data_IF_381811873246
#
_entry.id   IF_381811873246
#
_cell.length_a   1.000
_cell.length_b   1.000
_cell.length_c   1.000
_cell.angle_alpha   90.00
_cell.angle_beta   90.00
_cell.angle_gamma   90.00
#
_symmetry.space_group_name_H-M   'P 1'
#
loop_
_entity.id
_entity.type
_entity.pdbx_description
1 polymer ?
#
# COMPACT_ATOMS: atom_id res chain seq x y z
N UNK A 1 -7.16 -15.43 6.89
CA UNK A 1 -7.46 -13.58 7.22
C UNK A 1 -6.98 -13.23 5.55
N UNK A 2 -6.21 -13.26 5.03
CA UNK A 2 -5.69 -13.04 3.56
C UNK A 2 -6.79 -13.15 2.62
N UNK A 3 -6.50 -14.45 2.45
CA UNK A 3 -7.49 -15.05 1.37
C UNK A 3 -9.37 -14.89 1.25
N UNK A 4 -9.27 -14.93 2.55
CA UNK A 4 -10.99 -14.56 3.10
C UNK A 4 -11.35 -12.83 3.10
N UNK A 5 -10.62 -12.20 3.32
CA UNK A 5 -11.31 -10.55 3.51
C UNK A 5 -10.29 -9.90 2.54
N UNK A 6 -8.95 -9.71 2.24
CA UNK A 6 -8.63 -8.84 1.61
C UNK A 6 -8.03 -9.21 0.27
N UNK A 7 -8.22 -10.48 -0.59
CA UNK A 7 -8.27 -10.81 -1.74
C UNK A 7 -8.96 -10.09 -2.64
N UNK A 8 -10.64 -9.83 -2.12
CA UNK A 8 -11.66 -9.01 -2.37
C UNK A 8 -11.19 -7.35 -2.55
N UNK A 9 -10.50 -6.91 -1.55
CA UNK A 9 -10.16 -5.67 -1.57
C UNK A 9 -8.64 -5.46 -3.06
N UNK A 10 -7.75 -6.38 -3.11
CA UNK A 10 -6.62 -6.29 -3.96
C UNK A 10 -7.47 -6.36 -5.71
N UNK A 11 -8.45 -7.37 -5.51
CA UNK A 11 -9.64 -7.56 -6.70
C UNK A 11 -10.24 -6.38 -7.09
N UNK A 12 -11.07 -5.68 -6.13
CA UNK A 12 -11.33 -4.28 -6.46
C UNK A 12 -10.45 -3.29 -6.91
N UNK A 13 -9.01 -3.34 -6.28
CA UNK A 13 -8.17 -2.16 -6.77
C UNK A 13 -7.37 -2.44 -8.09
N UNK A 14 -7.50 -3.51 -8.55
CA UNK A 14 -7.08 -4.04 -9.85
C UNK A 14 -7.89 -3.56 -10.80
N UNK A 15 -9.69 -3.79 -10.56
CA UNK A 15 -10.55 -3.32 -11.58
C UNK A 15 -11.07 -1.48 -11.59
N UNK A 16 -10.18 -0.95 -10.32
CA UNK A 16 -9.65 0.66 -10.87
C UNK A 16 -10.63 1.16 -9.62
N UNK A 17 -11.06 0.40 -8.50
CA UNK A 17 -11.54 1.23 -7.57
C UNK A 17 -10.33 1.38 -6.30
N UNK A 18 -10.70 2.09 -5.27
CA UNK A 18 -9.51 2.67 -4.48
C UNK A 18 -9.68 2.06 -3.24
N UNK A 19 -8.27 0.87 -2.98
CA UNK A 19 -8.66 -0.17 -1.77
C UNK A 19 -7.62 0.34 -0.68
N UNK A 20 -7.98 0.40 0.83
CA UNK A 20 -6.96 0.62 1.57
C UNK A 20 -7.40 -0.50 2.81
N UNK A 21 -6.25 -0.62 3.19
CA UNK A 21 -5.96 -1.60 4.69
C UNK A 21 -5.07 -0.96 5.44
N UNK A 22 -5.50 -1.58 6.95
CA UNK A 22 -4.83 -0.90 7.88
C UNK A 22 -4.68 -1.36 8.96
N UNK A 23 -3.95 -1.97 9.59
CA UNK A 23 -3.74 -3.19 11.39
C UNK A 23 -3.28 -1.79 12.41
N UNK A 24 -4.76 -2.16 12.93
CA UNK A 24 -4.62 -1.40 14.37
C UNK A 24 -4.77 -2.32 15.29
N UNK A 25 -3.54 -1.52 16.73
CA UNK A 25 -4.10 -1.96 17.97
C UNK A 25 -2.80 -1.91 18.47
N UNK A 26 -2.41 -2.33 20.34
CA UNK A 26 -1.56 -2.44 20.57
C UNK A 26 -0.35 -2.27 20.50
N UNK A 27 0.85 -2.05 20.84
CA UNK A 27 1.93 -2.66 20.59
C UNK A 27 2.37 -3.87 20.89
N UNK A 28 2.82 -4.90 20.21
CA UNK A 28 3.31 -6.12 20.10
C UNK A 28 2.27 -6.88 19.93
N UNK A 29 1.10 -6.44 19.51
CA UNK A 29 0.06 -7.23 18.79
C UNK A 29 -0.12 -7.58 17.99
N UNK A 30 1.14 -7.70 17.30
CA UNK A 30 1.01 -8.75 15.90
C UNK A 30 0.82 -7.44 14.42
N UNK A 31 0.86 -6.14 14.83
CA UNK A 31 0.26 -5.46 13.33
C UNK A 31 1.54 -5.45 12.10
N UNK A 32 2.59 -5.21 12.55
CA UNK A 32 3.90 -5.36 11.65
C UNK A 32 3.82 -6.92 10.98
N UNK A 33 3.13 -7.95 11.98
CA UNK A 33 3.36 -9.10 11.42
C UNK A 33 2.60 -9.77 10.28
N UNK A 34 1.09 -8.84 10.88
CA UNK A 34 0.06 -8.71 9.98
C UNK A 34 0.65 -8.16 8.58
N UNK A 35 0.91 -7.59 8.62
CA UNK A 35 0.95 -6.26 6.98
C UNK A 35 2.41 -7.13 6.17
N UNK A 36 3.83 -7.20 7.43
CA UNK A 36 4.71 -7.45 6.62
C UNK A 36 5.23 -9.13 6.65
N UNK A 37 4.44 -9.70 7.96
CA UNK A 37 4.81 -11.02 7.72
C UNK A 37 6.44 -11.11 8.23
N UNK A 38 6.76 -12.63 7.83
CA UNK A 38 8.01 -13.40 7.69
C UNK A 38 8.19 -14.01 6.82
N UNK A 39 9.51 -14.63 6.22
CA UNK A 39 9.86 -15.27 4.90
C UNK A 39 8.95 -16.61 5.50
N UNK A 40 8.56 -17.19 6.43
CA UNK A 40 7.93 -18.48 6.52
C UNK A 40 6.69 -18.32 5.91
N UNK A 41 5.90 -16.61 7.04
CA UNK A 41 4.81 -16.23 6.98
C UNK A 41 4.50 -15.22 6.36
N UNK A 42 4.30 -14.63 4.87
CA UNK A 42 4.17 -13.70 4.37
C UNK A 42 2.69 -12.85 4.79
N UNK A 43 3.35 -11.38 5.12
CA UNK A 43 1.88 -10.71 5.31
C UNK A 43 1.33 -10.03 4.18
N UNK A 44 0.17 -9.03 4.75
CA UNK A 44 -0.53 -8.62 3.53
C UNK A 44 0.41 -8.53 2.18
N UNK A 45 0.67 -7.03 2.45
CA UNK A 45 1.57 -6.53 1.64
C UNK A 45 2.50 -7.34 0.29
N UNK A 46 3.29 -8.56 0.83
CA UNK A 46 3.89 -9.46 -0.17
C UNK A 46 2.65 -10.21 -0.67
N UNK A 47 1.62 -10.31 0.06
CA UNK A 47 0.82 -11.54 -0.33
C UNK A 47 -0.01 -10.34 -1.94
N UNK A 48 -0.39 -9.47 -1.54
CA UNK A 48 -1.00 -8.28 -2.31
C UNK A 48 -0.51 -7.94 -2.93
N UNK A 49 0.90 -7.90 -3.60
CA UNK A 49 1.42 -7.55 -4.38
C UNK A 49 1.88 -8.74 -5.53
N UNK A 50 2.24 -9.56 -5.13
CA UNK A 50 2.02 -10.99 -5.37
C UNK A 50 1.01 -11.48 -6.38
N UNK A 51 -0.51 -11.21 -6.23
CA UNK A 51 -2.03 -11.08 -6.18
C UNK A 51 -2.36 -10.66 -7.47
N UNK A 52 -1.70 -8.81 -7.24
CA UNK A 52 -1.47 -7.91 -8.35
C UNK A 52 -0.63 -8.15 -9.54
N UNK A 53 0.58 -8.55 -9.32
CA UNK A 53 1.42 -9.29 -10.14
C UNK A 53 0.56 -10.50 -10.93
N UNK A 54 0.20 -11.64 -10.50
CA UNK A 54 -0.68 -12.47 -10.83
C UNK A 54 -1.81 -12.00 -11.56
N UNK A 55 -2.54 -11.37 -11.37
CA UNK A 55 -3.51 -10.67 -12.25
C UNK A 55 -3.24 -10.24 -13.39
N UNK A 56 -1.88 -9.19 -13.38
CA UNK A 56 -1.37 -9.16 -14.49
C UNK A 56 -0.95 -9.84 -15.66
N UNK A 57 -0.34 -10.72 -15.50
CA UNK A 57 -0.24 -12.10 -16.14
C UNK A 57 -1.15 -12.87 -16.79
N UNK A 58 -2.59 -12.67 -16.39
CA UNK A 58 -3.77 -12.95 -17.39
C UNK A 58 -4.25 -12.69 -17.69
N UNK A 59 -3.44 -11.35 -18.17
CA UNK A 59 -4.63 -10.28 -19.01
C UNK A 59 -2.89 -9.38 -19.97
N UNK A 60 -2.46 -10.56 -20.61
CA UNK A 60 -1.12 -10.20 -21.69
C UNK A 60 -1.40 -8.74 -23.25
N UNK A 61 -2.73 -9.02 -23.02
CA UNK A 61 -2.95 -7.80 -23.79
C UNK A 61 -3.39 -6.27 -23.63
N UNK A 62 -2.96 -6.40 -22.17
CA UNK A 62 -3.22 -5.71 -21.68
C UNK A 62 -2.09 -4.59 -20.82
N UNK A 63 -1.80 -3.69 -21.06
CA UNK A 63 -0.39 -2.78 -20.63
C UNK A 63 -0.90 -2.07 -19.00
N UNK A 64 0.00 -1.93 -18.08
CA UNK A 64 -0.04 -1.76 -16.57
C UNK A 64 1.31 -1.05 -16.31
N UNK A 65 0.60 0.00 -15.76
CA UNK A 65 1.82 0.87 -15.03
C UNK A 65 1.67 1.25 -13.75
N UNK A 66 2.79 0.52 -12.59
CA UNK A 66 2.74 0.85 -11.56
C UNK A 66 3.38 1.86 -11.03
N UNK A 67 2.79 2.62 -9.89
CA UNK A 67 3.94 3.22 -8.79
C UNK A 67 3.46 2.84 -7.68
N UNK A 68 5.04 3.25 -6.90
CA UNK A 68 4.73 2.05 -5.61
C UNK A 68 5.48 3.66 -4.77
N UNK A 69 4.87 3.77 -2.98
CA UNK A 69 5.42 4.85 -2.54
C UNK A 69 5.05 4.36 -0.98
N UNK A 70 6.76 4.06 -0.31
CA UNK A 70 6.33 3.34 0.86
C UNK A 70 7.34 4.69 1.87
N UNK A 71 6.20 5.08 2.94
CA UNK A 71 6.58 6.03 3.44
C UNK A 71 6.42 5.84 4.87
N UNK A 72 7.00 6.75 5.72
CA UNK A 72 6.56 6.83 7.47
C UNK A 72 5.96 7.67 8.03
N UNK A 73 5.02 8.13 8.62
CA UNK A 73 4.85 9.23 9.23
C UNK A 73 5.41 9.19 10.96
N UNK A 74 6.08 9.77 11.08
CA UNK A 74 6.84 9.82 12.67
C UNK A 74 7.04 10.97 12.85
N UNK A 75 6.28 11.56 14.49
CA UNK A 75 6.52 12.68 14.91
C UNK A 75 5.79 14.14 14.13
N UNK A 76 4.91 13.57 13.09
CA UNK A 76 3.97 14.73 12.68
C UNK A 76 4.91 14.72 10.93
N UNK A 77 6.10 14.40 11.32
CA UNK A 77 7.30 14.10 9.73
C UNK A 77 7.26 13.38 8.94
N UNK A 78 6.55 13.17 7.43
CA UNK A 78 6.76 12.60 6.39
C UNK A 78 7.58 12.72 5.70
N UNK A 79 8.31 11.00 5.72
CA UNK A 79 9.88 10.06 5.17
C UNK A 79 9.75 9.57 4.11
N UNK A 80 10.12 9.53 3.13
CA UNK A 80 10.52 8.77 1.98
C UNK A 80 11.19 7.32 2.55
N UNK A 81 10.60 6.37 2.59
CA UNK A 81 11.45 5.05 3.10
C UNK A 81 11.94 4.28 1.60
N UNK A 82 11.62 4.95 0.51
CA UNK A 82 12.50 4.30 -1.29
C UNK A 82 14.07 5.23 -1.23
N UNK A 83 13.80 6.90 -0.24
CA UNK A 83 15.01 7.31 -0.39
C UNK A 83 14.76 8.67 0.80
N UNK A 84 15.87 7.87 1.80
CA UNK A 84 16.22 8.09 2.90
C UNK A 84 16.23 10.00 3.18
N UNK A 85 17.42 10.20 1.92
CA UNK A 85 17.23 11.63 1.68
C UNK A 85 16.78 12.55 2.01
N UNK A 86 15.08 12.32 1.40
CA UNK A 86 13.95 13.12 1.07
C UNK A 86 13.06 13.01 2.85
N UNK A 87 13.71 13.54 3.79
CA UNK A 87 12.69 14.03 4.55
C UNK A 87 12.00 15.38 4.58
N UNK A 88 10.97 15.39 5.65
CA UNK A 88 9.44 16.66 5.39
C UNK A 88 9.31 16.73 4.57
N UNK A 89 8.79 15.54 4.00
CA UNK A 89 7.71 15.80 2.81
C UNK A 89 6.05 16.64 2.32
N UNK A 90 6.08 17.49 1.63
CA UNK A 90 5.14 18.48 1.71
C UNK A 90 3.59 17.71 1.11
N UNK A 91 2.50 17.75 1.96
CA UNK A 91 1.06 17.44 2.02
C UNK A 91 0.26 18.43 1.45
N UNK A 92 -0.42 18.29 0.68
CA UNK A 92 -1.19 19.16 -0.46
C UNK A 92 -1.88 18.76 -0.40
N UNK A 93 -3.43 19.36 -0.35
CA UNK A 93 -5.02 19.35 -0.78
C UNK A 93 -5.22 19.24 -2.48
N UNK A 94 -5.73 18.62 -2.83
CA UNK A 94 -5.45 18.79 -4.52
C UNK A 94 -6.82 19.88 -4.65
N UNK A 95 -6.60 21.08 -5.57
CA UNK A 95 -7.51 21.87 -5.44
C UNK A 95 -8.79 21.32 -7.11
N UNK A 96 -8.10 20.88 -7.64
CA UNK A 96 -9.21 19.87 -8.61
C UNK A 96 -9.95 18.54 -8.30
N UNK A 97 -9.66 18.08 -7.12
CA UNK A 97 -10.49 16.73 -6.95
C UNK A 97 -10.70 17.27 -5.02
N UNK A 98 -11.52 17.68 -4.72
CA UNK A 98 -11.88 17.18 -3.29
C UNK A 98 -11.70 15.68 -2.51
N UNK A 99 -11.26 15.59 -1.69
CA UNK A 99 -10.33 14.50 -0.79
C UNK A 99 -9.18 13.99 -1.19
N UNK A 100 -9.17 14.47 -2.39
CA UNK A 100 -7.66 14.02 -2.07
C UNK A 100 -6.64 14.74 -1.85
N UNK A 101 -5.42 14.23 -1.36
CA UNK A 101 -4.34 14.43 -0.56
C UNK A 101 -3.24 13.73 -1.27
N UNK A 102 -2.55 15.14 -1.87
CA UNK A 102 -0.78 14.23 -2.68
C UNK A 102 0.26 14.89 -1.56
N UNK A 103 0.86 13.79 -0.92
CA UNK A 103 2.62 13.96 -0.69
C UNK A 103 3.69 14.13 -1.78
N UNK A 104 4.22 15.05 -1.64
CA UNK A 104 5.12 15.99 -2.56
C UNK A 104 6.56 15.45 -2.19
N UNK A 105 6.95 15.03 -3.24
CA UNK A 105 8.13 14.55 -3.01
C UNK A 105 9.48 14.11 -4.45
#
# INVERSE_FOLDING_TARGET
VYGSVLSEIVQSTVDGYNGCIFAYGQTSSGKTFTMTGSAASPGVIPLAANEVFSHVRKYPSREFFFRLSYIEIYNEVVIDLLDPTKTGLQIRSSEQTSGVVKIMG
#
